data_IF_036611730544
#
_entry.id   IF_036611730544
#
_cell.length_a   1.000
_cell.length_b   1.000
_cell.length_c   1.000
_cell.angle_alpha   90.00
_cell.angle_beta   90.00
_cell.angle_gamma   90.00
#
_symmetry.space_group_name_H-M   'P 1'
#
loop_
_entity.id
_entity.type
_entity.pdbx_description
1 polymer ?
#
# COMPACT_ATOMS: atom_id res chain seq x y z
N UNK A 1 -24.95 -3.79 -20.90
CA UNK A 1 -25.11 -3.33 -19.71
C UNK A 1 -24.53 -3.61 -18.61
N UNK A 2 -23.21 -3.93 -18.27
CA UNK A 2 -22.77 -4.85 -17.11
C UNK A 2 -23.18 -4.34 -15.99
N UNK A 3 -23.99 -4.45 -15.16
CA UNK A 3 -24.22 -3.37 -13.73
C UNK A 3 -22.75 -4.14 -12.91
N UNK A 4 -22.27 -2.97 -12.70
CA UNK A 4 -21.08 -2.91 -12.04
C UNK A 4 -21.38 -2.73 -10.23
N UNK A 5 -21.31 -4.48 -9.71
CA UNK A 5 -21.54 -4.07 -8.37
C UNK A 5 -20.02 -4.16 -7.61
N UNK A 6 -20.51 -3.12 -6.00
CA UNK A 6 -19.61 -2.57 -5.44
C UNK A 6 -18.99 -3.79 -5.25
N UNK A 7 -17.63 -3.80 -4.85
CA UNK A 7 -16.06 -4.76 -4.09
C UNK A 7 -16.67 -5.01 -3.30
N UNK A 8 -17.00 -6.69 -2.99
CA UNK A 8 -17.40 -6.95 -1.49
C UNK A 8 -16.08 -8.04 -0.82
N UNK A 9 -15.18 -7.63 0.16
CA UNK A 9 -14.10 -8.43 0.63
C UNK A 9 -14.05 -7.89 2.46
N UNK A 10 -12.76 -8.66 2.67
CA UNK A 10 -12.39 -8.30 3.57
C UNK A 10 -11.07 -7.41 3.83
N UNK A 11 -11.29 -6.73 4.23
CA UNK A 11 -10.20 -5.20 5.19
C UNK A 11 -9.16 -5.63 6.68
N UNK A 12 -8.54 -5.63 5.86
CA UNK A 12 -7.30 -5.70 7.73
C UNK A 12 -7.45 -4.92 8.82
N UNK A 13 -8.35 -3.50 8.54
CA UNK A 13 -8.31 -2.46 9.66
C UNK A 13 -9.15 -2.54 10.53
N UNK A 14 -10.58 -3.85 10.26
CA UNK A 14 -11.36 -3.35 11.58
C UNK A 14 -10.75 -4.20 12.23
N UNK A 15 -10.04 -5.39 12.35
CA UNK A 15 -9.88 -6.48 12.74
C UNK A 15 -8.66 -6.33 13.75
N UNK A 16 -7.48 -5.76 12.72
CA UNK A 16 -5.97 -5.91 13.02
C UNK A 16 -5.59 -4.42 13.14
N UNK A 17 -5.95 -3.33 12.88
CA UNK A 17 -5.46 -2.21 12.69
C UNK A 17 -4.43 -2.48 11.38
N UNK A 18 -3.30 -1.36 12.11
CA UNK A 18 -2.20 -1.43 11.48
C UNK A 18 -1.17 -2.51 11.61
N UNK A 19 -1.20 -3.30 12.59
CA UNK A 19 -0.71 -4.45 13.04
C UNK A 19 -1.06 -5.81 12.04
N UNK A 20 -1.84 -6.11 10.67
CA UNK A 20 -1.80 -7.62 10.13
C UNK A 20 -0.27 -7.70 10.01
N UNK A 21 -0.21 -8.62 9.62
CA UNK A 21 0.95 -9.59 8.82
C UNK A 21 0.42 -10.47 7.91
N UNK A 22 1.70 -11.57 7.33
CA UNK A 22 1.22 -11.74 5.96
C UNK A 22 0.57 -13.16 6.39
N UNK A 23 1.43 -13.86 7.55
CA UNK A 23 0.49 -14.99 7.87
C UNK A 23 -1.10 -14.86 8.18
N UNK A 24 -1.50 -13.63 8.83
CA UNK A 24 -2.98 -13.45 8.93
C UNK A 24 -3.66 -12.86 7.69
N UNK A 25 -2.89 -12.22 7.14
CA UNK A 25 -3.71 -12.36 5.29
C UNK A 25 -4.09 -13.66 4.70
N UNK A 26 -3.04 -14.38 4.76
CA UNK A 26 -3.25 -15.63 4.32
C UNK A 26 -4.28 -16.52 4.89
N UNK A 27 -4.62 -16.38 6.05
CA UNK A 27 -5.57 -17.23 7.07
C UNK A 27 -6.83 -16.64 6.82
N UNK A 28 -6.76 -15.10 6.66
CA UNK A 28 -8.04 -14.52 6.19
C UNK A 28 -8.70 -15.29 4.98
N UNK A 29 -7.84 -15.07 4.01
CA UNK A 29 -8.00 -15.41 2.47
C UNK A 29 -8.43 -16.79 2.18
N UNK A 30 -7.33 -17.68 3.09
CA UNK A 30 -8.01 -19.23 3.21
C UNK A 30 -9.46 -19.44 3.73
N UNK A 31 -9.71 -18.84 4.58
CA UNK A 31 -11.62 -18.56 4.85
C UNK A 31 -12.31 -18.21 4.29
N UNK A 32 -11.50 -16.54 4.10
CA UNK A 32 -12.35 -16.31 2.87
C UNK A 32 -13.08 -16.92 1.52
N UNK A 33 -11.82 -17.42 0.52
CA UNK A 33 -11.89 -18.75 -0.24
C UNK A 33 -13.03 -19.91 0.05
N UNK A 34 -12.86 -20.57 1.27
CA UNK A 34 -14.11 -21.44 1.54
C UNK A 34 -15.13 -21.24 1.88
N UNK A 35 -15.45 -20.20 2.58
CA UNK A 35 -16.60 -19.95 3.02
C UNK A 35 -17.54 -18.67 2.51
N UNK A 36 -16.64 -17.93 1.99
CA UNK A 36 -17.28 -16.83 1.30
C UNK A 36 -17.42 -16.60 -0.06
N UNK A 37 -16.61 -16.78 -0.82
CA UNK A 37 -16.52 -16.63 -2.32
C UNK A 37 -17.59 -17.24 -3.05
N UNK A 38 -18.84 -18.09 -2.77
CA UNK A 38 -19.81 -18.70 -3.30
C UNK A 38 -20.63 -17.50 -3.21
N UNK A 39 -20.76 -16.46 -2.16
CA UNK A 39 -21.51 -15.33 -2.06
C UNK A 39 -20.68 -13.88 -2.54
N UNK A 40 -19.63 -13.73 -3.38
CA UNK A 40 -19.47 -12.71 -3.85
C UNK A 40 -18.38 -12.37 -3.15
N UNK A 41 -17.74 -12.40 -2.08
CA UNK A 41 -16.76 -12.08 -1.03
C UNK A 41 -15.64 -12.23 -2.30
N UNK A 42 -14.54 -11.84 -2.89
CA UNK A 42 -13.56 -11.80 -3.78
C UNK A 42 -12.17 -10.91 -3.30
N UNK A 43 -12.64 -9.47 -2.62
CA UNK A 43 -11.26 -8.95 -2.20
C UNK A 43 -10.71 -9.28 -1.37
N UNK A 44 -9.26 -9.53 -1.01
CA UNK A 44 -8.35 -9.10 0.30
C UNK A 44 -7.81 -8.08 0.33
N UNK A 45 -7.87 -6.95 1.13
CA UNK A 45 -7.61 -5.76 1.01
C UNK A 45 -6.39 -5.93 2.46
N UNK A 46 -4.98 -5.20 2.40
CA UNK A 46 -4.29 -5.19 3.16
C UNK A 46 -4.41 -3.60 3.29
N UNK A 47 -4.90 -2.93 4.61
CA UNK A 47 -4.78 -1.74 4.87
C UNK A 47 -3.58 -1.37 5.38
N UNK A 48 -3.60 0.06 5.78
CA UNK A 48 -2.51 1.13 6.34
C UNK A 48 -2.12 0.42 7.75
N UNK A 49 -0.61 0.70 7.85
CA UNK A 49 0.83 1.52 7.53
C UNK A 49 1.23 -0.55 7.36
N UNK A 50 0.81 -1.06 5.94
CA UNK A 50 1.91 -2.17 5.62
C UNK A 50 3.29 -1.70 5.20
N UNK A 51 3.92 -0.76 5.33
CA UNK A 51 5.16 -0.20 5.11
C UNK A 51 5.71 0.30 6.40
N UNK A 52 5.22 0.12 7.45
CA UNK A 52 5.89 0.31 8.91
C UNK A 52 6.35 -0.54 9.43
N UNK A 53 7.58 -0.97 9.57
CA UNK A 53 8.01 -1.83 10.64
C UNK A 53 7.49 -2.46 12.04
N UNK A 54 7.02 -1.39 12.20
CA UNK A 54 6.71 -1.30 14.22
C UNK A 54 5.51 -0.98 14.31
N UNK A 55 4.59 -1.46 12.91
CA UNK A 55 3.48 -1.01 13.36
C UNK A 55 2.48 -2.01 14.35
N UNK A 56 1.85 -1.25 15.06
CA UNK A 56 1.01 -2.28 16.06
C UNK A 56 -0.46 -1.60 16.18
N UNK A 57 -1.59 -2.48 16.32
CA UNK A 57 -2.86 -2.16 16.97
C UNK A 57 -3.54 -0.94 15.72
N UNK A 58 -4.25 -0.42 16.29
CA UNK A 58 -5.38 0.84 15.37
C UNK A 58 -4.18 2.35 15.97
N UNK A 59 -2.71 2.06 16.55
CA UNK A 59 -2.36 3.41 16.73
C UNK A 59 -0.91 3.43 15.67
N UNK A 60 -0.83 5.18 15.14
CA UNK A 60 0.32 5.84 14.48
C UNK A 60 1.35 5.76 15.32
N UNK A 61 2.52 5.37 14.96
CA UNK A 61 4.05 6.15 15.16
C UNK A 61 3.91 7.66 14.09
N UNK A 62 4.21 8.46 15.00
CA UNK A 62 4.59 9.58 14.61
C UNK A 62 6.43 9.47 14.22
N UNK A 63 6.47 10.23 12.86
CA UNK A 63 7.97 10.51 12.77
C UNK A 63 8.99 8.60 12.55
N UNK A 64 7.95 7.76 12.71
CA UNK A 64 8.31 6.25 12.12
C UNK A 64 9.50 6.13 11.21
N UNK A 65 10.34 5.16 10.93
CA UNK A 65 11.02 4.82 9.93
C UNK A 65 9.98 3.83 8.93
N UNK A 66 9.78 4.98 7.77
CA UNK A 66 8.89 3.61 6.78
C UNK A 66 10.35 3.33 5.85
N UNK A 67 9.30 1.79 5.60
CA UNK A 67 9.83 0.93 4.40
C UNK A 67 9.86 1.50 2.94
N UNK A 68 10.85 2.04 2.24
CA UNK A 68 10.82 2.41 1.08
C UNK A 68 12.05 2.37 0.17
N UNK A 69 11.26 2.21 -1.75
CA UNK A 69 12.86 2.11 -2.34
C UNK A 69 13.33 3.47 -2.43
N UNK A 70 14.13 3.61 -3.17
CA UNK A 70 15.30 4.70 -3.59
C UNK A 70 14.25 5.92 -4.71
N UNK A 71 13.08 5.20 -5.29
CA UNK A 71 12.25 6.25 -5.76
C UNK A 71 10.98 6.90 -4.96
N UNK A 72 11.34 7.22 -3.95
CA UNK A 72 10.21 7.35 -3.17
C UNK A 72 8.66 6.65 -2.57
N UNK A 73 8.77 5.32 -3.21
CA UNK A 73 7.51 4.47 -3.23
C UNK A 73 7.19 3.95 -1.82
N UNK A 74 6.54 4.32 -1.37
CA UNK A 74 6.46 2.55 -0.11
C UNK A 74 6.21 1.37 -0.51
N UNK A 75 7.59 0.61 0.34
CA UNK A 75 7.53 -1.25 -0.26
C UNK A 75 6.97 -1.34 1.82
N UNK A 76 6.84 -2.90 1.24
CA UNK A 76 6.00 -3.96 2.12
C UNK A 76 7.10 -4.02 3.69
N UNK A 77 7.03 -3.79 4.84
CA UNK A 77 7.65 -4.32 5.73
C UNK A 77 8.29 -5.80 5.75
N UNK A 78 9.38 -6.47 5.31
CA UNK A 78 9.85 -7.69 5.42
C UNK A 78 10.26 -8.21 6.68
N UNK A 79 9.79 -7.71 7.56
CA UNK A 79 9.96 -8.29 8.94
C UNK A 79 8.15 -8.95 9.19
N UNK A 80 7.16 -7.94 8.40
CA UNK A 80 5.70 -8.11 8.86
C UNK A 80 4.87 -8.98 7.87
N UNK A 81 5.89 -8.81 6.48
CA UNK A 81 5.67 -9.69 5.11
C UNK A 81 6.97 -10.25 4.29
N UNK A 82 7.09 -11.50 5.20
CA UNK A 82 8.59 -11.53 5.03
C UNK A 82 8.83 -12.69 3.25
N UNK A 83 8.08 -12.70 2.76
CA UNK A 83 7.49 -13.19 1.62
C UNK A 83 7.87 -11.71 0.09
N UNK A 84 7.93 -10.65 1.11
CA UNK A 84 8.05 -9.22 0.15
C UNK A 84 9.69 -9.26 -0.40
N UNK A 85 10.91 -10.15 0.80
CA UNK A 85 12.05 -9.73 1.10
C UNK A 85 12.89 -9.93 -0.54
N UNK A 86 13.90 -9.32 -0.74
CA UNK A 86 14.84 -9.45 -1.95
C UNK A 86 13.79 -8.45 -3.35
N UNK A 87 13.22 -7.38 -2.92
CA UNK A 87 12.60 -6.33 -4.28
C UNK A 87 11.20 -7.23 -4.51
N UNK A 88 10.83 -8.06 -3.80
CA UNK A 88 9.56 -8.79 -4.58
C UNK A 88 8.28 -8.03 -4.62
N UNK A 89 8.03 -6.90 -3.20
CA UNK A 89 7.09 -6.18 -2.79
C UNK A 89 5.98 -7.55 -2.59
N UNK A 90 4.87 -7.23 -3.04
CA UNK A 90 3.54 -8.08 -2.49
C UNK A 90 3.35 -9.25 -3.46
N UNK A 91 4.23 -9.60 -4.67
CA UNK A 91 4.23 -10.32 -5.43
C UNK A 91 4.00 -11.50 -5.11
N UNK A 92 4.68 -12.28 -4.22
CA UNK A 92 3.51 -13.61 -3.56
C UNK A 92 3.03 -13.44 -3.09
N UNK A 93 2.82 -12.32 -2.21
CA UNK A 93 1.31 -12.38 -1.46
C UNK A 93 0.13 -12.33 -2.37
N UNK A 94 0.16 -11.58 -3.44
CA UNK A 94 -0.99 -11.42 -4.73
C UNK A 94 -0.99 -12.73 -5.41
N UNK A 95 -0.02 -13.45 -5.59
CA UNK A 95 0.10 -14.67 -6.00
C UNK A 95 -1.06 -15.46 -5.56
N UNK A 96 -0.25 -15.71 -3.97
CA UNK A 96 -1.14 -16.57 -3.31
C UNK A 96 -2.43 -16.59 -3.13
N UNK A 97 -2.56 -14.96 -2.80
CA UNK A 97 -4.54 -15.12 -3.20
C UNK A 97 -4.79 -14.89 -4.24
N UNK A 98 -4.09 -14.95 -5.45
CA UNK A 98 -5.15 -15.20 -6.78
C UNK A 98 -4.97 -17.00 -6.81
N UNK A 99 -4.26 -17.75 -6.27
CA UNK A 99 -4.25 -18.86 -6.18
C UNK A 99 -5.73 -19.72 -5.93
N UNK A 100 -6.17 -18.96 -4.37
CA UNK A 100 -7.46 -18.63 -3.82
C UNK A 100 -8.74 -18.68 -4.85
N UNK A 101 -8.05 -17.98 -6.26
CA UNK A 101 -9.44 -17.44 -7.21
C UNK A 101 -9.70 -16.23 -6.41
N UNK A 102 -9.19 -15.80 -5.28
CA UNK A 102 -9.48 -14.16 -4.73
C UNK A 102 -8.42 -13.14 -5.62
N UNK A 103 -8.97 -11.85 -5.09
CA UNK A 103 -8.63 -10.70 -5.65
C UNK A 103 -7.84 -9.94 -4.85
N UNK A 104 -6.49 -9.62 -4.69
CA UNK A 104 -5.61 -8.82 -3.74
C UNK A 104 -5.98 -6.97 -4.17
N UNK A 105 -5.85 -6.77 -2.77
CA UNK A 105 -5.82 -4.81 -2.79
C UNK A 105 -4.80 -4.75 -1.42
N UNK A 106 -4.79 -3.23 -1.44
CA UNK A 106 -3.77 -2.53 -0.80
C UNK A 106 -4.32 -1.25 -0.46
N UNK A 107 -4.37 -0.54 1.15
CA UNK A 107 -4.66 0.44 1.20
C UNK A 107 -3.46 1.71 0.39
N UNK A 108 -3.36 2.65 -0.07
CA UNK A 108 -2.60 3.69 -0.02
C UNK A 108 -2.58 5.31 0.51
N UNK A 109 -1.59 5.36 0.96
CA UNK A 109 -1.74 6.94 1.57
C UNK A 109 -1.52 7.77 0.26
N UNK A 110 -2.47 8.61 0.06
CA UNK A 110 -2.21 10.02 -0.52
C UNK A 110 -0.90 10.91 -0.56
N UNK A 111 -0.36 11.38 -1.17
CA UNK A 111 0.92 12.05 -0.66
C UNK A 111 2.27 11.44 -1.42
N UNK A 112 3.04 11.89 -0.57
CA UNK A 112 4.66 11.43 -0.64
C UNK A 112 5.07 11.64 0.49
N UNK A 113 5.80 10.39 0.88
CA UNK A 113 6.48 10.08 2.40
C UNK A 113 7.40 11.41 2.93
N UNK A 114 6.90 11.63 4.28
CA UNK A 114 7.89 13.08 4.68
C UNK A 114 9.37 12.28 4.81
N UNK A 115 9.72 11.23 5.20
CA UNK A 115 10.76 10.56 4.88
C UNK A 115 11.85 10.81 3.64
N UNK A 116 10.90 10.21 2.25
CA UNK A 116 11.44 11.14 1.03
C UNK A 116 11.65 12.51 0.98
N UNK A 117 11.13 12.98 1.23
CA UNK A 117 11.09 14.21 1.37
C UNK A 117 12.22 14.81 2.42
N UNK A 118 12.69 14.54 2.96
CA UNK A 118 13.55 14.57 4.27
C UNK A 118 14.78 13.69 3.76
N UNK A 119 14.51 13.16 3.32
CA UNK A 119 16.23 12.18 2.42
C UNK A 119 16.12 12.87 1.14
N UNK A 120 15.39 13.70 0.11
CA UNK A 120 15.26 14.64 -0.97
C UNK A 120 15.37 12.91 -2.24
N UNK A 121 14.51 11.95 -2.17
CA UNK A 121 14.78 10.69 -2.63
C UNK A 121 14.34 11.17 -4.40
N UNK A 122 15.06 10.06 -5.50
CA UNK A 122 14.88 10.63 -6.50
C UNK A 122 12.79 10.28 -7.17
N UNK A 123 12.46 10.99 -8.03
CA UNK A 123 11.58 10.44 -8.67
C UNK A 123 11.51 9.60 -10.06
N UNK A 124 11.08 8.57 -10.06
CA UNK A 124 11.52 7.31 -11.02
C UNK A 124 10.78 8.02 -12.53
N UNK A 125 12.25 8.13 -13.50
CA UNK A 125 11.91 8.79 -14.48
C UNK A 125 11.80 10.13 -15.25
N UNK A 126 11.83 10.92 -13.92
CA UNK A 126 12.31 12.35 -14.02
C UNK A 126 13.55 12.75 -13.24
N UNK A 127 14.28 14.13 -13.65
CA UNK A 127 15.36 14.40 -12.78
C UNK A 127 14.79 14.96 -11.48
N UNK A 128 13.25 15.07 -11.26
CA UNK A 128 13.37 15.78 -10.26
C UNK A 128 13.12 14.94 -8.81
N UNK A 129 13.01 15.55 -7.82
CA UNK A 129 13.64 15.13 -6.42
C UNK A 129 11.94 15.21 -5.22
N UNK A 130 11.75 14.32 -4.53
CA UNK A 130 10.59 14.57 -3.39
C UNK A 130 10.47 15.80 -2.95
N UNK A 131 11.71 16.74 -2.66
CA UNK A 131 11.14 18.32 -2.18
C UNK A 131 10.46 19.21 -3.15
N UNK A 132 11.05 18.54 -4.86
CA UNK A 132 10.53 19.75 -5.54
C UNK A 132 9.03 19.67 -5.80
N UNK A 133 8.42 18.12 -5.47
CA UNK A 133 7.03 17.76 -5.53
C UNK A 133 5.92 18.04 -4.39
N UNK A 134 6.92 17.76 -3.44
CA UNK A 134 5.88 18.05 -1.87
C UNK A 134 5.41 19.26 -1.55
N UNK A 135 3.99 19.63 -0.91
CA UNK A 135 3.58 20.54 -0.44
C UNK A 135 3.86 20.28 0.73
N UNK A 136 4.40 20.90 1.40
CA UNK A 136 4.80 20.36 2.80
C UNK A 136 3.64 21.04 4.13
N UNK A 137 3.29 22.07 3.40
CA UNK A 137 2.22 22.71 4.01
C UNK A 137 1.05 21.67 3.96
N UNK A 138 0.59 20.82 3.37
CA UNK A 138 -0.44 19.99 3.12
C UNK A 138 -0.21 18.85 4.03
N UNK A 139 -0.81 18.11 5.12
CA UNK A 139 -0.09 16.67 5.49
C UNK A 139 -2.00 16.39 6.13
N UNK A 140 -1.61 15.10 6.53
CA UNK A 140 -3.04 14.28 7.10
C UNK A 140 -2.48 14.21 8.37
N UNK A 141 -3.67 14.83 8.92
CA UNK A 141 -4.28 15.24 10.36
C UNK A 141 -4.12 14.03 10.91
N UNK A 142 -4.14 12.96 10.62
CA UNK A 142 -4.57 11.60 11.35
C UNK A 142 -3.29 10.42 10.98
N UNK A 143 -2.94 10.89 10.31
CA UNK A 143 -1.55 10.09 10.35
C UNK A 143 -0.64 11.13 9.35
N UNK A 144 0.78 11.66 9.89
CA UNK A 144 1.79 12.43 10.07
C UNK A 144 2.34 11.63 8.39
N UNK A 145 2.21 10.66 8.21
CA UNK A 145 3.51 10.35 7.87
C UNK A 145 3.57 10.64 6.42
N UNK A 146 2.81 11.44 5.71
CA UNK A 146 3.05 12.25 4.22
C UNK A 146 2.86 13.32 4.20
N UNK A 147 3.21 14.28 3.45
CA UNK A 147 2.83 15.22 3.18
C UNK A 147 1.89 14.91 1.47
N UNK A 148 1.26 16.45 0.84
CA UNK A 148 1.15 16.56 0.12
C UNK A 148 1.81 16.68 -1.26
N UNK A 149 1.42 15.85 -2.39
CA UNK A 149 1.88 16.27 -3.56
C UNK A 149 1.05 17.04 -4.14
N UNK A 150 2.24 18.54 -4.63
CA UNK A 150 1.32 19.66 -5.60
C UNK A 150 1.61 18.97 -7.11
N UNK A 151 0.03 18.94 -7.38
CA UNK A 151 -0.06 18.29 -9.01
C UNK A 151 0.85 19.43 -10.13
N UNK A 152 0.69 20.38 -9.77
CA UNK A 152 1.30 21.27 -10.77
C UNK A 152 2.68 21.59 -10.77
N UNK A 153 3.44 20.66 -10.06
CA UNK A 153 4.97 20.30 -10.24
C UNK A 153 5.15 19.27 -11.33
N UNK A 154 6.20 19.68 -11.85
CA UNK A 154 7.01 18.88 -13.01
C UNK A 154 7.32 17.43 -12.04
N UNK A 155 6.99 16.64 -12.56
CA UNK A 155 7.41 15.23 -11.48
C UNK A 155 6.24 14.63 -10.94
N UNK A 156 5.07 15.37 -10.42
CA UNK A 156 3.97 15.15 -9.41
C UNK A 156 3.29 13.47 -10.55
N UNK A 157 2.97 14.02 -11.67
CA UNK A 157 2.47 13.10 -12.40
C UNK A 157 3.53 11.56 -12.48
N UNK A 158 4.25 11.96 -13.12
CA UNK A 158 5.63 10.55 -12.50
C UNK A 158 6.07 9.88 -11.53
N UNK A 159 5.59 10.72 -10.30
CA UNK A 159 5.92 9.57 -8.94
C UNK A 159 4.33 9.22 -8.84
N UNK A 160 3.27 9.38 -9.28
CA UNK A 160 1.80 8.25 -9.10
C UNK A 160 1.88 7.23 -10.07
N UNK A 161 2.33 7.85 -11.40
CA UNK A 161 2.04 6.48 -12.31
C UNK A 161 3.04 5.78 -12.11
N UNK A 162 4.37 6.23 -11.84
CA UNK A 162 5.57 4.93 -11.08
C UNK A 162 4.83 4.15 -9.61
N UNK A 163 4.45 4.79 -8.66
CA UNK A 163 3.62 3.89 -7.83
C UNK A 163 2.55 3.00 -7.87
N UNK A 164 1.72 3.23 -9.19
CA UNK A 164 0.89 2.74 -9.70
C UNK A 164 1.24 1.74 -10.71
N UNK A 165 2.36 1.86 -11.71
CA UNK A 165 3.10 0.61 -12.48
C UNK A 165 3.67 -0.44 -11.09
N UNK A 166 4.62 0.21 -10.07
CA UNK A 166 4.98 -0.76 -9.31
C UNK A 166 3.75 -1.50 -8.49
N UNK A 167 3.14 -1.19 -8.23
CA UNK A 167 1.48 -1.70 -7.68
C UNK A 167 0.91 -2.57 -8.14
N UNK A 168 0.90 -2.40 -9.64
CA UNK A 168 0.48 -3.37 -10.46
C UNK A 168 0.96 -4.50 -11.54
N UNK A 169 2.55 -4.15 -11.00
CA UNK A 169 3.72 -5.11 -10.99
C UNK A 169 3.53 -6.14 -9.78
N UNK A 170 3.14 -5.87 -9.11
CA UNK A 170 2.67 -7.01 -7.87
C UNK A 170 1.59 -7.64 -7.68
N UNK A 171 0.71 -7.34 -9.21
CA UNK A 171 -0.50 -8.17 -9.33
C UNK A 171 -1.21 -7.39 -8.36
N UNK A 172 -1.43 -6.35 -7.98
CA UNK A 172 -2.37 -5.57 -6.95
C UNK A 172 -3.96 -5.41 -7.97
N UNK A 173 -5.11 -5.73 -7.77
CA UNK A 173 -6.37 -5.72 -8.38
C UNK A 173 -6.67 -4.21 -7.52
N UNK A 174 -6.65 -4.18 -6.62
CA UNK A 174 -7.83 -3.13 -5.90
C UNK A 174 -7.05 -2.33 -4.54
N UNK A 175 -7.19 -0.73 -5.12
CA UNK A 175 -6.46 0.03 -4.53
C UNK A 175 -7.56 0.77 -3.73
N UNK A 176 -7.64 0.83 -2.32
CA UNK A 176 -8.10 1.68 -1.60
C UNK A 176 -7.10 3.18 -1.12
N UNK A 177 -8.12 4.13 -1.21
CA UNK A 177 -7.47 5.46 -0.73
C UNK A 177 -8.34 6.72 -0.17
#
# INVERSE_FOLDING_TARGET
MKMITAPMGWNSWDCYGAAVTEDIVRKNAEFMAENLKQYGWEYVVVDIQWYEPLAENHEYHPFTELCMDEYSRLIPAPNRFPSSKGGKGFAPLAEYVHSLGLKFGIHIMRGIPRQAVHQNTAIKGTERRAREIAKTASICIWNTDMYGVDPDREGARAYYDSIFELYASWGVDFIKC
#
